data_IF_294569910663
#
_entry.id   IF_294569910663
#
_cell.length_a   1.000
_cell.length_b   1.000
_cell.length_c   1.000
_cell.angle_alpha   90.00
_cell.angle_beta   90.00
_cell.angle_gamma   90.00
#
_symmetry.space_group_name_H-M   'P 1'
#
loop_
_entity.id
_entity.type
_entity.pdbx_description
1 polymer ?
#
# COMPACT_ATOMS: atom_id res chain seq x y z
N UNK A 1 7.25 -13.98 -1.27
CA UNK A 1 6.56 -13.09 -2.11
C UNK A 1 5.24 -13.24 -1.20
N UNK A 2 5.36 -11.54 -0.99
CA UNK A 2 4.18 -11.12 0.09
C UNK A 2 3.46 -10.37 -1.46
N UNK A 3 1.80 -10.31 -1.03
CA UNK A 3 0.77 -9.44 -1.54
C UNK A 3 0.61 -8.69 -0.41
N UNK A 4 -0.02 -7.51 -1.24
CA UNK A 4 -0.59 -6.27 -0.43
C UNK A 4 -2.09 -5.75 -1.47
N UNK A 5 -2.74 -4.82 -0.72
CA UNK A 5 -3.71 -4.93 -1.34
C UNK A 5 -3.43 -3.43 -1.15
N UNK A 6 -3.73 -2.49 -2.34
CA UNK A 6 -3.26 -0.86 -2.18
C UNK A 6 -5.04 -0.28 -2.06
N UNK A 7 -5.22 0.84 -1.33
CA UNK A 7 -6.11 1.77 -1.64
C UNK A 7 -5.77 2.56 -1.90
N UNK A 8 -6.37 3.26 -3.35
CA UNK A 8 -6.61 4.47 -3.90
C UNK A 8 -7.47 5.22 -4.08
N UNK A 9 -6.97 6.79 -3.27
CA UNK A 9 -8.08 7.95 -2.85
C UNK A 9 -7.59 9.04 -4.25
N UNK A 10 -8.71 9.30 -4.96
CA UNK A 10 -8.41 10.18 -5.55
C UNK A 10 -8.83 11.49 -4.79
N UNK A 11 -7.47 12.08 -5.15
CA UNK A 11 -7.71 13.63 -4.65
C UNK A 11 -7.96 14.70 -5.20
N UNK A 12 -8.51 15.89 -4.34
CA UNK A 12 -9.35 16.67 -5.37
C UNK A 12 -8.85 17.83 -5.92
N UNK A 13 -7.71 17.94 -6.17
CA UNK A 13 -6.50 18.15 -6.88
C UNK A 13 -5.93 17.73 -8.05
N UNK A 14 -6.60 16.39 -8.17
CA UNK A 14 -5.35 15.77 -9.02
C UNK A 14 -4.78 14.70 -8.68
N UNK A 15 -4.26 13.38 -9.15
CA UNK A 15 -4.00 11.84 -8.59
C UNK A 15 -4.51 11.56 -7.59
N UNK A 16 -3.37 10.33 -6.97
CA UNK A 16 -4.29 9.02 -6.24
C UNK A 16 -3.36 9.22 -4.96
N UNK A 17 -3.69 9.70 -4.17
CA UNK A 17 -3.14 9.03 -2.81
C UNK A 17 -3.19 7.38 -2.38
N UNK A 18 -2.04 7.02 -2.14
CA UNK A 18 -2.21 5.65 -2.18
C UNK A 18 -2.00 5.30 -0.29
N UNK A 19 -2.86 4.17 0.50
CA UNK A 19 -2.61 3.93 1.55
C UNK A 19 -2.70 2.04 1.60
N UNK A 20 -1.56 1.47 2.29
CA UNK A 20 -1.57 -0.13 2.38
C UNK A 20 -2.32 -0.31 4.05
N UNK A 21 -3.44 -1.40 3.49
CA UNK A 21 -3.84 -1.13 5.00
C UNK A 21 -3.53 -2.32 5.99
N UNK A 22 -2.27 -3.33 5.58
CA UNK A 22 -1.21 -4.15 6.29
C UNK A 22 -0.02 -3.41 6.76
N UNK A 23 -0.07 -2.38 6.01
CA UNK A 23 1.41 -1.50 6.51
C UNK A 23 0.92 -0.14 6.91
N UNK A 24 0.66 -0.23 8.37
CA UNK A 24 0.05 1.06 8.60
C UNK A 24 1.63 1.76 8.64
N UNK A 25 0.77 3.34 8.43
CA UNK A 25 1.90 4.08 8.20
C UNK A 25 2.47 3.99 6.61
N UNK A 26 2.40 3.68 5.97
CA UNK A 26 2.93 3.21 4.43
C UNK A 26 1.69 4.16 3.45
N UNK A 27 1.71 5.05 3.17
CA UNK A 27 1.14 6.39 2.40
C UNK A 27 1.58 7.14 1.28
N UNK A 28 1.59 6.92 0.10
CA UNK A 28 2.22 7.66 -1.08
C UNK A 28 1.26 8.10 -1.93
N UNK A 29 1.67 8.93 -2.99
CA UNK A 29 0.85 9.42 -3.65
C UNK A 29 1.66 9.14 -5.30
N UNK A 30 0.97 9.51 -6.34
CA UNK A 30 1.44 9.15 -7.50
C UNK A 30 0.04 10.66 -8.56
N UNK A 31 0.41 11.02 -9.47
CA UNK A 31 -0.18 11.85 -10.17
C UNK A 31 -1.11 11.20 -11.14
N UNK A 32 -1.19 9.56 -11.37
CA UNK A 32 -1.76 9.19 -12.13
C UNK A 32 -1.77 7.98 -11.16
N UNK A 33 -2.82 6.55 -11.73
CA UNK A 33 -2.45 5.32 -11.22
C UNK A 33 -1.81 4.98 -10.87
N UNK A 34 -1.03 4.83 -12.59
CA UNK A 34 0.23 3.78 -12.71
C UNK A 34 1.83 4.53 -11.90
N UNK A 35 1.56 5.64 -11.68
CA UNK A 35 2.49 6.36 -11.15
C UNK A 35 2.59 5.96 -9.64
N UNK A 36 1.22 5.80 -8.86
CA UNK A 36 0.82 6.06 -7.46
C UNK A 36 0.72 4.30 -7.23
N UNK A 37 0.81 3.50 -7.75
CA UNK A 37 1.39 2.15 -8.06
C UNK A 37 2.22 1.68 -7.78
N UNK A 38 3.17 2.23 -8.45
CA UNK A 38 4.73 2.52 -8.55
C UNK A 38 5.38 2.72 -7.63
N UNK A 39 5.00 4.19 -6.97
CA UNK A 39 5.18 4.91 -5.89
C UNK A 39 4.78 4.07 -4.57
N UNK A 40 3.93 3.61 -4.31
CA UNK A 40 3.39 2.24 -3.56
C UNK A 40 4.05 0.47 -3.40
N UNK A 41 4.93 0.59 -4.23
CA UNK A 41 5.44 -0.75 -4.59
C UNK A 41 7.07 -0.13 -3.91
N UNK A 42 7.55 0.69 -4.16
CA UNK A 42 8.62 1.46 -3.70
C UNK A 42 8.93 1.42 -2.34
N UNK A 43 7.80 2.39 -2.03
CA UNK A 43 7.93 2.31 -0.16
C UNK A 43 7.18 1.08 0.50
N UNK A 44 6.67 0.24 0.27
CA UNK A 44 6.36 -0.84 0.31
C UNK A 44 7.83 -1.89 0.50
N UNK A 45 8.73 -1.92 -0.66
CA UNK A 45 9.97 -2.56 -0.88
C UNK A 45 10.62 -1.88 0.40
N UNK A 46 10.87 -0.59 0.92
CA UNK A 46 11.26 -0.13 2.09
C UNK A 46 11.01 -0.29 3.17
N UNK A 47 9.43 0.13 3.42
CA UNK A 47 9.03 -0.70 4.79
C UNK A 47 9.36 -2.75 4.98
N UNK A 48 9.30 -3.04 4.14
CA UNK A 48 9.76 -4.79 4.46
C UNK A 48 11.16 -4.50 4.92
N UNK A 49 11.87 -4.19 3.91
CA UNK A 49 13.40 -4.00 4.59
C UNK A 49 13.63 -3.86 5.75
N UNK A 50 13.27 -2.34 6.59
CA UNK A 50 13.49 -1.64 7.83
C UNK A 50 12.63 -3.01 8.78
N UNK A 51 11.38 -3.52 8.71
CA UNK A 51 11.04 -4.58 9.70
C UNK A 51 11.98 -5.80 9.75
N UNK A 52 12.79 -6.28 8.30
CA UNK A 52 13.51 -7.43 8.31
C UNK A 52 14.71 -7.13 9.10
N UNK A 53 15.37 -5.74 9.06
CA UNK A 53 16.71 -5.08 10.27
C UNK A 53 16.14 -5.22 11.35
N UNK A 54 14.74 -4.62 11.39
CA UNK A 54 14.63 -4.88 13.13
C UNK A 54 14.08 -6.29 13.64
N UNK A 55 14.29 -7.19 12.18
CA UNK A 55 13.78 -8.70 12.99
C UNK A 55 12.44 -8.60 13.59
N UNK A 56 11.39 -8.09 12.70
CA UNK A 56 9.94 -7.84 13.10
C UNK A 56 8.92 -8.61 11.85
N UNK A 57 7.88 -8.81 12.47
CA UNK A 57 7.28 -9.80 11.58
C UNK A 57 6.45 -8.98 10.03
N UNK A 58 6.87 -9.90 8.77
CA UNK A 58 6.49 -9.49 7.58
C UNK A 58 5.27 -9.50 7.62
N UNK A 59 4.17 -8.69 7.80
CA UNK A 59 2.56 -8.86 7.21
C UNK A 59 2.66 -9.31 5.59
N UNK A 60 1.46 -9.81 5.26
CA UNK A 60 1.38 -10.20 4.45
C UNK A 60 -0.32 -10.66 4.21
N UNK A 61 -0.91 -9.91 2.60
CA UNK A 61 -2.43 -10.28 2.57
C UNK A 61 -2.60 -11.67 1.85
N UNK A 62 -1.73 -12.42 1.41
CA UNK A 62 -2.11 -13.60 0.50
C UNK A 62 -3.15 -14.18 0.85
N UNK A 63 -3.62 -14.46 2.02
CA UNK A 63 -4.67 -14.94 2.74
C UNK A 63 -5.87 -14.07 3.33
N UNK A 64 -6.50 -12.82 2.32
CA UNK A 64 -7.29 -11.54 2.90
C UNK A 64 -8.18 -11.43 2.08
N UNK A 65 -9.17 -11.15 2.36
CA UNK A 65 -10.39 -10.77 1.38
C UNK A 65 -11.15 -9.24 1.62
N UNK A 66 -10.80 -8.39 0.96
CA UNK A 66 -11.03 -7.26 0.73
C UNK A 66 -12.37 -6.90 0.32
N UNK A 67 -13.43 -6.09 0.53
CA UNK A 67 -14.89 -6.52 -0.29
C UNK A 67 -15.12 -5.08 0.41
N UNK A 68 -16.08 -4.01 -0.65
CA UNK A 68 -16.72 -3.00 -0.48
C UNK A 68 -18.54 -3.59 -0.31
N UNK A 69 -19.15 -3.17 0.64
CA UNK A 69 -21.07 -3.22 1.31
C UNK A 69 -20.96 -2.06 0.53
N UNK A 70 -22.29 -1.90 0.03
CA UNK A 70 -23.59 -0.88 -0.19
C UNK A 70 -24.18 -0.99 0.88
N UNK A 71 -24.87 -0.11 1.07
CA UNK A 71 -25.37 0.42 2.37
C UNK A 71 -26.90 0.79 2.23
#
# INVERSE_FOLDING_TARGET
MHTYKLRLHKEAQGGFTVSVPSLPGCITYGENVDEAISMAKEAIELYLEELKERGEVIPDDNNVLEYSLIV
#
